data_IF_475519526740
#
_entry.id   IF_475519526740
#
_cell.length_a   1.000
_cell.length_b   1.000
_cell.length_c   1.000
_cell.angle_alpha   90.00
_cell.angle_beta   90.00
_cell.angle_gamma   90.00
#
_symmetry.space_group_name_H-M   'P 1'
#
loop_
_entity.id
_entity.type
_entity.pdbx_description
1 polymer ?
#
# COMPACT_ATOMS: atom_id res chain seq x y z
N UNK A 1 23.89 51.94 -14.87
CA UNK A 1 23.79 49.76 -14.72
C UNK A 1 23.48 49.74 -13.30
N UNK A 2 22.26 49.00 -13.53
CA UNK A 2 21.52 48.42 -12.32
C UNK A 2 22.32 46.69 -11.83
N UNK A 3 22.54 46.56 -10.51
CA UNK A 3 23.30 45.57 -10.37
C UNK A 3 22.09 44.73 -9.79
N UNK A 4 22.41 43.46 -9.08
CA UNK A 4 21.47 42.21 -8.25
C UNK A 4 20.01 42.37 -9.04
N UNK A 5 20.09 40.68 -9.81
CA UNK A 5 18.37 40.42 -9.10
C UNK A 5 18.41 38.62 -10.34
N UNK A 6 19.40 37.90 -9.93
CA UNK A 6 19.61 36.81 -10.29
C UNK A 6 20.16 35.50 -10.02
N UNK A 7 20.00 35.87 -8.60
CA UNK A 7 20.74 34.27 -8.03
C UNK A 7 19.76 33.82 -7.03
N UNK A 8 18.65 33.73 -6.85
CA UNK A 8 17.29 33.23 -6.18
C UNK A 8 16.29 32.05 -6.70
N UNK A 9 17.17 31.58 -7.92
CA UNK A 9 16.45 30.65 -8.12
C UNK A 9 16.92 29.06 -8.52
N UNK A 10 17.52 28.12 -7.42
CA UNK A 10 18.53 27.22 -7.61
C UNK A 10 18.77 26.43 -6.07
N UNK A 11 17.49 26.50 -5.32
CA UNK A 11 17.31 25.79 -4.13
C UNK A 11 16.06 24.75 -3.85
N UNK A 12 15.47 24.66 -4.76
CA UNK A 12 14.46 23.78 -4.91
C UNK A 12 14.62 22.25 -5.38
N UNK A 13 15.57 22.20 -5.69
CA UNK A 13 16.32 20.65 -6.35
C UNK A 13 16.23 19.90 -4.31
N UNK A 14 16.47 18.48 -5.02
CA UNK A 14 16.36 17.29 -4.14
C UNK A 14 15.05 17.14 -2.96
N UNK A 15 14.36 16.81 -2.95
CA UNK A 15 13.68 16.21 -2.18
C UNK A 15 12.01 15.88 -2.51
N UNK A 16 11.88 15.50 -3.38
CA UNK A 16 10.68 14.44 -4.76
C UNK A 16 10.04 13.85 -3.92
N UNK A 17 10.25 13.44 -2.21
CA UNK A 17 9.46 12.15 -2.13
C UNK A 17 7.89 12.37 -2.25
N UNK A 18 7.88 11.13 -3.15
CA UNK A 18 6.25 10.95 -3.42
C UNK A 18 5.74 10.18 -2.20
N UNK A 19 4.32 10.17 -1.70
CA UNK A 19 4.31 9.69 -0.66
C UNK A 19 4.20 8.80 -0.15
N UNK A 20 4.57 7.57 0.86
CA UNK A 20 4.48 6.74 1.04
C UNK A 20 3.08 6.06 0.84
N UNK A 21 3.01 4.50 -0.02
CA UNK A 21 1.89 4.19 -0.25
C UNK A 21 2.22 2.43 -0.20
N UNK A 22 1.34 2.00 0.18
CA UNK A 22 1.37 0.40 -0.22
C UNK A 22 0.16 -0.08 -1.17
N UNK A 23 0.70 -0.78 -2.12
CA UNK A 23 0.23 -0.99 -3.76
C UNK A 23 -0.11 -2.18 -3.46
N UNK A 24 -1.44 -2.44 -4.25
CA UNK A 24 -1.38 -4.49 -4.33
C UNK A 24 -1.84 -4.25 -5.74
N UNK A 25 -1.10 -5.45 -6.27
CA UNK A 25 -1.23 -5.64 -7.68
C UNK A 25 -1.73 -7.42 -7.56
N UNK A 26 -2.79 -7.36 -8.73
CA UNK A 26 -3.23 -8.84 -9.02
C UNK A 26 -2.67 -9.31 -10.31
N UNK A 27 -1.74 -10.37 -9.66
CA UNK A 27 -0.99 -11.24 -10.48
C UNK A 27 -1.56 -12.38 -11.29
N UNK A 28 -2.88 -12.87 -10.74
CA UNK A 28 -3.28 -14.05 -11.11
C UNK A 28 -3.22 -14.23 -12.88
N UNK A 29 -3.47 -13.24 -13.44
CA UNK A 29 -3.66 -12.91 -15.03
C UNK A 29 -1.97 -12.72 -15.61
N UNK A 30 -1.16 -12.18 -14.74
CA UNK A 30 -0.30 -11.65 -15.67
C UNK A 30 0.89 -11.75 -14.71
N UNK A 31 1.52 -12.79 -14.96
CA UNK A 31 2.47 -12.96 -13.68
C UNK A 31 3.84 -12.19 -13.94
N UNK A 32 3.64 -11.70 -14.84
CA UNK A 32 5.64 -10.69 -16.12
C UNK A 32 5.07 -9.50 -15.64
N UNK A 33 3.70 -8.89 -15.04
CA UNK A 33 3.53 -7.62 -15.12
C UNK A 33 3.24 -7.23 -16.26
N UNK A 34 1.86 -6.28 -16.20
CA UNK A 34 1.26 -5.36 -17.47
C UNK A 34 0.46 -3.86 -16.93
N UNK A 35 0.90 -3.11 -17.79
CA UNK A 35 0.36 -1.87 -17.65
C UNK A 35 -1.52 -1.46 -17.20
N UNK A 36 -1.68 -2.79 -17.15
CA UNK A 36 -3.35 -3.17 -17.68
C UNK A 36 -3.55 -4.05 -16.38
N UNK A 37 -2.82 -4.49 -15.36
CA UNK A 37 -3.04 -5.19 -14.49
C UNK A 37 -3.88 -4.01 -13.56
N UNK A 38 -4.80 -5.32 -12.49
CA UNK A 38 -5.26 -4.32 -11.69
C UNK A 38 -4.75 -3.82 -10.09
N UNK A 39 -4.70 -2.95 -10.09
CA UNK A 39 -3.86 -2.34 -8.64
C UNK A 39 -4.82 -1.77 -8.02
N UNK A 40 -4.78 -1.56 -6.96
CA UNK A 40 -5.14 -0.49 -5.43
C UNK A 40 -3.94 -0.20 -4.35
N UNK A 41 -4.54 1.15 -3.93
CA UNK A 41 -3.80 1.51 -2.56
C UNK A 41 -4.36 1.10 -1.56
N UNK A 42 -4.16 0.01 -0.48
CA UNK A 42 -4.73 -0.24 0.42
C UNK A 42 -5.71 0.58 1.66
N UNK A 43 -6.74 0.55 1.53
CA UNK A 43 -7.34 1.10 2.65
C UNK A 43 -7.85 3.23 1.59
N UNK A 44 -7.30 3.22 0.61
CA UNK A 44 -8.17 4.42 -0.29
C UNK A 44 -9.14 4.15 -1.06
N UNK A 45 -10.31 4.22 -0.37
CA UNK A 45 -11.70 4.13 -0.81
C UNK A 45 -11.64 4.77 -2.32
N UNK A 46 -11.91 4.51 -3.51
CA UNK A 46 -12.13 4.91 -4.53
C UNK A 46 -11.05 4.86 -5.58
N UNK A 47 -9.65 4.39 -5.18
CA UNK A 47 -8.58 4.74 -5.89
C UNK A 47 -8.13 3.06 -6.48
N UNK A 48 -7.74 3.16 -7.22
CA UNK A 48 -7.83 1.51 -8.05
C UNK A 48 -9.01 1.16 -8.55
N UNK A 49 -8.95 -0.62 -8.53
CA UNK A 49 -9.68 -1.40 -9.14
C UNK A 49 -10.69 -1.48 -7.74
N UNK A 50 -11.58 -1.51 -8.44
CA UNK A 50 -12.96 -1.63 -7.38
C UNK A 50 -13.15 -3.40 -7.12
N UNK A 51 -12.66 -3.76 -8.26
CA UNK A 51 -12.86 -5.68 -7.75
C UNK A 51 -11.76 -6.17 -7.03
N UNK A 52 -10.46 -5.34 -7.03
CA UNK A 52 -9.26 -5.93 -5.90
C UNK A 52 -9.89 -5.48 -4.88
N UNK A 53 -10.60 -3.98 -4.47
CA UNK A 53 -11.20 -3.45 -3.05
C UNK A 53 -12.41 -4.88 -2.66
N UNK A 54 -13.72 -5.23 -3.44
CA UNK A 54 -14.53 -6.14 -3.66
C UNK A 54 -13.62 -7.40 -3.28
N UNK A 55 -13.08 -7.93 -3.69
CA UNK A 55 -12.70 -9.10 -2.99
C UNK A 55 -11.86 -9.02 -1.90
N UNK A 56 -10.92 -8.17 -1.48
CA UNK A 56 -10.26 -7.96 -0.21
C UNK A 56 -11.49 -7.70 0.95
N UNK A 57 -12.38 -6.82 0.81
CA UNK A 57 -13.12 -6.35 1.81
C UNK A 57 -14.43 -7.13 1.96
N UNK A 58 -15.05 -7.28 0.99
CA UNK A 58 -16.17 -8.23 0.62
C UNK A 58 -16.19 -9.26 1.05
N UNK A 59 -15.97 -9.85 -0.17
CA UNK A 59 -15.03 -11.47 -0.06
C UNK A 59 -15.12 -12.01 0.65
N UNK A 60 -13.89 -10.98 1.59
CA UNK A 60 -13.30 -11.38 2.63
C UNK A 60 -11.54 -12.22 2.21
N UNK A 61 -11.24 -11.99 1.42
CA UNK A 61 -9.28 -12.28 0.95
C UNK A 61 -8.40 -11.76 2.29
N UNK A 62 -9.07 -10.35 2.48
CA UNK A 62 -7.54 -9.63 3.24
C UNK A 62 -7.84 -10.05 4.73
N UNK A 63 -8.91 -10.80 4.85
CA UNK A 63 -9.13 -11.58 6.53
C UNK A 63 -8.09 -12.75 5.98
N UNK A 64 -8.24 -13.76 4.94
CA UNK A 64 -7.53 -14.84 4.89
C UNK A 64 -5.96 -14.43 5.07
N UNK A 65 -5.43 -14.03 4.37
CA UNK A 65 -4.06 -13.32 4.67
C UNK A 65 -3.68 -12.37 5.61
N UNK A 66 -4.46 -11.98 6.25
CA UNK A 66 -3.65 -11.21 7.71
C UNK A 66 -3.38 -12.79 8.59
N UNK A 67 -4.12 -13.74 8.88
CA UNK A 67 -4.66 -14.60 9.37
C UNK A 67 -3.49 -15.58 9.38
N UNK A 68 -3.97 -15.89 7.62
CA UNK A 68 -2.13 -16.50 7.32
C UNK A 68 -0.68 -15.89 7.48
N UNK A 69 -0.27 -14.46 7.53
CA UNK A 69 0.83 -13.82 8.33
C UNK A 69 0.94 -14.09 9.74
N UNK A 70 0.23 -14.20 10.34
CA UNK A 70 0.25 -15.13 11.71
C UNK A 70 0.68 -13.78 12.26
N UNK A 71 0.36 -12.62 12.15
CA UNK A 71 0.46 -11.23 13.18
C UNK A 71 -0.51 -11.67 14.32
N UNK A 72 0.20 -10.50 15.52
CA UNK A 72 -0.84 -10.71 16.42
C UNK A 72 -1.84 -9.87 16.15
N UNK A 73 -3.11 -10.41 16.83
CA UNK A 73 -4.31 -9.87 16.72
C UNK A 73 -4.74 -8.49 16.92
N UNK A 74 -3.83 -7.34 17.44
CA UNK A 74 -3.65 -6.19 17.84
C UNK A 74 -3.93 -5.75 16.35
N UNK A 75 -2.44 -5.91 15.39
CA UNK A 75 -2.03 -5.80 14.48
C UNK A 75 -2.81 -6.61 13.67
N UNK A 76 -2.93 -7.34 13.12
CA UNK A 76 -4.15 -7.59 12.23
C UNK A 76 -5.66 -7.43 12.09
N UNK A 77 -6.14 -6.98 13.57
CA UNK A 77 -7.60 -6.03 13.34
C UNK A 77 -6.93 -4.95 12.95
N UNK A 78 -6.53 -4.38 13.53
CA UNK A 78 -5.80 -2.89 13.07
C UNK A 78 -5.34 -2.34 11.26
N UNK A 79 -4.73 -3.15 10.69
CA UNK A 79 -4.77 -3.55 9.20
C UNK A 79 -5.98 -3.64 8.63
N UNK A 80 -6.66 -4.87 9.37
CA UNK A 80 -8.19 -4.99 8.49
C UNK A 80 -9.10 -3.49 8.36
N UNK A 81 -8.77 -3.22 9.92
CA UNK A 81 -9.96 -1.75 10.20
C UNK A 81 -9.90 -0.65 9.20
N UNK A 82 -8.19 -0.65 9.53
CA UNK A 82 -7.52 0.86 7.99
C UNK A 82 -7.92 0.13 6.80
N UNK A 83 -7.76 -0.60 6.65
CA UNK A 83 -8.17 -1.21 5.10
C UNK A 83 -9.94 -1.48 4.02
N UNK A 84 -10.48 -1.87 5.46
CA UNK A 84 -11.56 -2.67 5.22
C UNK A 84 -12.91 -1.73 5.85
N UNK A 85 -12.47 -1.06 6.81
CA UNK A 85 -13.75 -0.85 7.94
C UNK A 85 -14.29 0.95 7.36
N UNK A 86 -15.19 1.10 8.30
CA UNK A 86 -16.20 2.29 8.05
C UNK A 86 -14.58 3.51 7.86
N UNK A 87 -14.02 3.55 8.49
CA UNK A 87 -13.26 4.73 8.35
C UNK A 87 -11.78 3.94 7.54
N UNK A 88 -12.28 3.03 6.67
CA UNK A 88 -10.46 3.21 5.96
C UNK A 88 -9.76 4.16 5.71
N UNK A 89 -8.33 4.24 5.83
CA UNK A 89 -7.46 4.97 5.29
C UNK A 89 -6.38 4.36 4.57
N UNK A 90 -5.64 4.84 3.66
CA UNK A 90 -4.23 4.56 3.67
C UNK A 90 -3.60 4.90 4.08
N UNK A 91 -3.60 6.06 4.95
CA UNK A 91 -2.45 6.63 5.68
C UNK A 91 -2.53 5.96 7.16
N UNK A 92 -4.00 5.36 8.04
CA UNK A 92 -4.00 4.97 9.01
C UNK A 92 -3.44 2.89 8.29
N UNK A 93 -3.10 2.46 7.38
CA UNK A 93 -2.57 1.19 7.21
C UNK A 93 -1.22 1.28 7.22
N UNK A 94 -0.57 2.19 6.62
CA UNK A 94 0.68 2.55 6.35
C UNK A 94 1.26 2.98 7.77
N UNK A 95 0.61 3.52 8.85
CA UNK A 95 1.15 3.85 10.30
C UNK A 95 1.62 1.93 10.66
N UNK A 96 -0.05 1.28 10.50
CA UNK A 96 0.59 0.50 11.24
C UNK A 96 1.03 -0.73 10.48
N UNK A 97 1.11 -0.63 9.21
CA UNK A 97 2.35 -1.62 8.28
C UNK A 97 3.86 -0.93 8.29
N UNK A 98 4.04 -0.08 8.67
CA UNK A 98 5.49 0.52 8.93
C UNK A 98 6.03 -0.05 10.21
N UNK A 99 5.01 0.23 11.84
CA UNK A 99 4.81 -0.48 13.31
C UNK A 99 5.61 -1.74 12.97
N UNK A 100 5.03 -2.81 12.12
CA UNK A 100 5.01 -4.17 11.92
C UNK A 100 6.98 -4.33 12.19
N UNK A 101 7.51 -5.41 12.55
CA UNK A 101 8.56 -5.80 12.57
C UNK A 101 8.72 -6.47 10.77
N UNK A 102 10.44 -6.20 10.40
CA UNK A 102 10.83 -6.53 9.27
C UNK A 102 9.80 -8.21 8.82
N UNK A 103 9.87 -9.06 9.90
CA UNK A 103 9.69 -10.38 9.51
C UNK A 103 8.17 -10.76 9.57
N UNK A 104 7.31 -9.92 10.29
CA UNK A 104 5.93 -9.54 9.75
C UNK A 104 5.97 -8.96 8.94
N UNK A 105 6.38 -7.76 8.38
CA UNK A 105 5.79 -7.57 6.79
C UNK A 105 6.74 -8.80 5.66
N UNK A 106 7.08 -9.49 6.39
CA UNK A 106 7.69 -10.13 5.17
C UNK A 106 6.69 -11.42 5.30
N UNK A 107 6.15 -12.09 6.43
CA UNK A 107 5.41 -12.50 6.42
C UNK A 107 3.94 -12.10 5.67
N UNK A 108 4.01 -11.18 5.78
CA UNK A 108 2.34 -10.32 5.18
C UNK A 108 2.74 -10.59 4.14
N UNK A 109 3.52 -9.86 3.35
CA UNK A 109 3.81 -9.58 1.72
C UNK A 109 3.82 -11.25 0.81
N UNK A 110 4.44 -12.25 1.89
CA UNK A 110 4.52 -13.68 1.12
C UNK A 110 2.99 -14.73 1.62
N UNK A 111 1.89 -13.88 2.26
CA UNK A 111 0.49 -14.09 2.15
C UNK A 111 -0.29 -13.83 1.22
N UNK A 112 -0.01 -12.44 0.61
CA UNK A 112 -0.22 -11.72 -0.53
C UNK A 112 -0.02 -12.26 -1.56
N UNK A 113 1.37 -12.87 -1.56
CA UNK A 113 1.76 -13.70 -2.87
C UNK A 113 1.33 -14.96 -3.18
N UNK A 114 0.98 -15.95 -1.71
CA UNK A 114 0.32 -16.76 -2.08
C UNK A 114 -0.77 -16.70 -2.92
N UNK A 115 -2.23 -15.91 -2.35
CA UNK A 115 -3.06 -15.88 -3.38
C UNK A 115 -2.82 -14.98 -4.37
N UNK A 116 -1.75 -14.52 -4.85
CA UNK A 116 -1.98 -14.50 -6.58
C UNK A 116 -1.39 -12.59 -6.08
N UNK A 117 -1.08 -11.77 -5.39
CA UNK A 117 -0.85 -10.33 -5.40
C UNK A 117 0.38 -10.10 -5.02
N UNK A 118 1.07 -8.95 -5.50
CA UNK A 118 2.11 -8.42 -4.86
C UNK A 118 1.68 -7.28 -3.83
N UNK A 119 2.44 -7.26 -3.02
CA UNK A 119 2.90 -5.80 -1.93
C UNK A 119 3.56 -4.94 -1.67
N UNK A 120 3.56 -4.04 -2.61
CA UNK A 120 4.60 -3.30 -2.79
C UNK A 120 4.36 -1.74 -2.14
N UNK A 121 5.47 -1.59 -1.47
CA UNK A 121 5.62 -0.32 -0.74
C UNK A 121 6.29 0.61 -1.28
N UNK A 122 5.89 1.86 -1.75
CA UNK A 122 7.09 2.77 -2.54
C UNK A 122 6.56 4.30 -2.13
N UNK A 123 7.97 5.07 -1.77
CA UNK A 123 7.62 6.19 -1.48
C UNK A 123 9.55 6.10 -0.69
N UNK A 124 9.33 7.29 -0.26
CA UNK A 124 10.90 7.71 0.57
C UNK A 124 10.44 8.69 1.96
#
# INVERSE_FOLDING_TARGET
>A
MKKLLVWGLLMFGLTACSGKGVYLYDNKDCPYGGPDRPWLIIGAKGAGSKELERKLCTEGELRIMLREARLPAKESEGLFSAACGKEASAEKFLEIYYQLSNDSRERLKKAFERHGYSLNDYGC
#
